data_IF_728657661304
#
_entry.id   IF_728657661304
#
_cell.length_a   1.000
_cell.length_b   1.000
_cell.length_c   1.000
_cell.angle_alpha   90.00
_cell.angle_beta   90.00
_cell.angle_gamma   90.00
#
_symmetry.space_group_name_H-M   'P 1'
#
loop_
_entity.id
_entity.type
_entity.pdbx_description
1 polymer ?
#
# COMPACT_ATOMS: atom_id res chain seq x y z
N UNK A 1 -9.19 -9.60 -12.99
CA UNK A 1 -10.16 -8.42 -12.98
C UNK A 1 -9.68 -7.91 -14.44
N UNK A 2 -10.06 -7.96 -15.73
CA UNK A 2 -9.18 -7.08 -17.14
C UNK A 2 -10.23 -6.30 -17.35
N UNK A 3 -9.31 -4.88 -18.24
CA UNK A 3 -10.49 -3.84 -18.57
C UNK A 3 -9.66 -3.20 -19.81
N UNK A 4 -10.85 -2.50 -20.72
CA UNK A 4 -9.77 -2.24 -21.58
C UNK A 4 -9.30 -0.88 -21.43
N UNK A 5 -8.38 -0.94 -22.60
CA UNK A 5 -7.68 0.63 -22.74
C UNK A 5 -8.39 1.86 -22.26
N UNK A 6 -9.23 2.09 -23.15
CA UNK A 6 -10.47 3.16 -23.20
C UNK A 6 -10.87 3.25 -21.93
N UNK A 7 -11.71 2.33 -21.15
CA UNK A 7 -12.29 2.56 -19.52
C UNK A 7 -10.97 2.88 -18.86
N UNK A 8 -9.60 1.72 -18.64
CA UNK A 8 -8.66 2.68 -17.62
C UNK A 8 -8.18 4.08 -18.17
N UNK A 9 -8.67 4.55 -19.50
CA UNK A 9 -8.17 5.85 -19.66
C UNK A 9 -8.82 6.52 -18.77
N UNK A 10 -10.27 6.23 -19.18
CA UNK A 10 -11.37 7.26 -18.60
C UNK A 10 -11.54 7.12 -16.91
N UNK A 11 -11.07 6.08 -16.27
CA UNK A 11 -11.36 5.96 -14.61
C UNK A 11 -9.52 7.00 -14.38
N UNK A 12 -8.66 6.47 -15.23
CA UNK A 12 -7.67 7.28 -14.71
C UNK A 12 -7.98 8.51 -14.70
N UNK A 13 -8.16 9.21 -15.55
CA UNK A 13 -8.30 10.58 -16.21
C UNK A 13 -9.42 11.64 -15.09
N UNK A 14 -10.74 10.71 -14.98
CA UNK A 14 -11.20 11.28 -13.70
C UNK A 14 -11.05 10.67 -12.36
N UNK A 15 -10.17 10.28 -12.09
CA UNK A 15 -10.08 9.70 -10.85
C UNK A 15 -8.99 10.97 -10.43
N UNK A 16 -9.40 11.96 -9.38
CA UNK A 16 -8.79 12.84 -9.40
C UNK A 16 -8.14 12.92 -7.63
N UNK A 17 -8.90 12.36 -6.47
CA UNK A 17 -8.89 12.03 -5.06
C UNK A 17 -9.58 11.24 -4.79
N UNK A 18 -8.97 10.97 -3.35
CA UNK A 18 -9.77 9.73 -2.15
C UNK A 18 -11.18 9.53 -2.62
N UNK A 19 -12.00 11.13 -2.74
CA UNK A 19 -13.24 10.80 -2.62
C UNK A 19 -13.93 10.06 -3.68
N UNK A 20 -12.84 10.20 -4.94
CA UNK A 20 -13.38 9.72 -6.15
C UNK A 20 -13.62 8.01 -6.61
N UNK A 21 -12.74 7.33 -5.12
CA UNK A 21 -12.49 5.63 -5.02
C UNK A 21 -14.49 5.08 -4.73
N UNK A 22 -15.21 5.99 -4.97
CA UNK A 22 -16.91 4.85 -4.79
C UNK A 22 -17.24 5.28 -6.15
N UNK A 23 -16.62 5.77 -7.07
CA UNK A 23 -17.44 6.84 -8.28
C UNK A 23 -17.98 6.00 -9.79
N UNK A 24 -16.83 4.78 -9.74
CA UNK A 24 -16.54 4.07 -10.91
C UNK A 24 -17.03 2.91 -10.87
N UNK A 25 -17.76 2.20 -10.00
CA UNK A 25 -18.29 0.67 -10.15
C UNK A 25 -17.36 -0.37 -10.20
N UNK A 26 -15.86 0.23 -9.56
CA UNK A 26 -15.04 -0.99 -9.52
C UNK A 26 -14.71 -0.83 -7.84
N UNK A 27 -13.77 -1.82 -7.58
CA UNK A 27 -13.21 -2.02 -6.16
C UNK A 27 -12.65 -1.13 -5.78
N UNK A 28 -12.73 -0.97 -4.26
CA UNK A 28 -11.87 0.64 -4.13
C UNK A 28 -10.19 0.79 -4.05
N UNK A 29 -9.69 -1.22 -3.84
CA UNK A 29 -8.12 -1.07 -3.51
C UNK A 29 -7.70 -1.19 -5.10
N UNK A 30 -8.32 -1.01 -6.15
CA UNK A 30 -8.25 -0.63 -8.10
C UNK A 30 -8.21 0.83 -8.20
N UNK A 31 -9.35 1.27 -7.36
CA UNK A 31 -9.25 2.55 -7.87
C UNK A 31 -7.83 3.12 -7.25
N UNK A 32 -7.84 3.25 -5.79
CA UNK A 32 -6.90 3.64 -4.83
C UNK A 32 -5.26 3.06 -5.51
N UNK A 33 -5.04 2.35 -5.91
CA UNK A 33 -3.99 1.95 -6.59
C UNK A 33 -3.64 2.56 -8.33
N UNK A 34 -4.58 2.94 -8.89
CA UNK A 34 -4.59 3.56 -9.93
C UNK A 34 -4.24 4.73 -9.71
N UNK A 35 -4.90 5.85 -8.70
CA UNK A 35 -4.95 6.64 -8.10
C UNK A 35 -3.41 7.09 -7.69
N UNK A 36 -2.59 6.21 -6.80
CA UNK A 36 -1.39 6.49 -6.24
C UNK A 36 -0.42 5.90 -7.55
N UNK A 37 -0.72 5.17 -8.70
CA UNK A 37 0.31 5.25 -9.61
C UNK A 37 0.21 6.46 -10.22
N UNK A 38 -0.95 7.32 -10.78
CA UNK A 38 -0.95 8.28 -11.18
C UNK A 38 -0.66 9.98 -10.88
N UNK A 39 -0.63 9.32 -9.44
CA UNK A 39 0.38 10.85 -8.25
C UNK A 39 2.12 10.47 -8.94
N UNK A 40 2.20 9.00 -8.22
CA UNK A 40 3.85 8.84 -8.77
C UNK A 40 4.07 9.28 -9.81
N UNK A 41 3.55 8.77 -11.08
CA UNK A 41 3.50 9.33 -12.45
C UNK A 41 4.26 11.37 -13.10
N UNK A 42 3.11 11.92 -11.97
CA UNK A 42 2.48 13.46 -11.82
C UNK A 42 4.06 13.97 -11.11
N UNK A 43 3.99 13.25 -9.94
CA UNK A 43 5.38 13.37 -8.95
C UNK A 43 6.67 13.08 -10.23
N UNK A 44 6.91 12.30 -10.61
CA UNK A 44 8.13 12.12 -11.55
C UNK A 44 8.42 13.47 -12.76
N UNK A 45 7.12 13.65 -12.87
CA UNK A 45 7.10 14.66 -14.61
C UNK A 45 7.25 15.92 -13.60
N UNK A 46 6.75 16.21 -12.67
CA UNK A 46 6.77 17.68 -12.01
C UNK A 46 8.35 18.12 -11.87
N UNK A 47 8.91 16.49 -10.57
CA UNK A 47 10.22 16.93 -9.77
C UNK A 47 11.17 17.37 -10.45
N UNK A 48 11.45 17.42 -11.94
CA UNK A 48 12.55 18.11 -12.46
C UNK A 48 12.38 19.80 -11.96
N UNK A 49 10.92 20.15 -12.46
CA UNK A 49 10.94 21.57 -12.61
C UNK A 49 11.33 22.31 -11.43
N UNK A 50 10.44 21.53 -10.46
CA UNK A 50 11.25 21.96 -8.81
C UNK A 50 12.59 21.87 -8.79
N UNK A 51 13.44 21.13 -9.19
CA UNK A 51 14.95 21.12 -8.62
C UNK A 51 15.63 22.25 -9.26
N UNK A 52 15.47 22.61 -10.89
CA UNK A 52 15.53 23.81 -10.71
C UNK A 52 15.43 25.04 -10.46
N UNK A 53 15.08 25.27 -9.94
CA UNK A 53 14.25 26.71 -8.90
C UNK A 53 14.31 26.05 -7.18
N UNK A 54 15.55 25.24 -6.97
CA UNK A 54 15.67 25.30 -5.47
C UNK A 54 16.20 26.34 -4.44
N UNK A 55 16.97 27.22 -5.43
CA UNK A 55 17.40 28.40 -4.86
C UNK A 55 16.31 29.46 -4.47
N UNK A 56 15.08 29.15 -5.84
CA UNK A 56 13.78 30.27 -5.91
C UNK A 56 13.07 29.75 -4.22
N UNK A 57 12.88 28.50 -4.44
CA UNK A 57 11.96 27.73 -3.45
C UNK A 57 12.41 28.32 -1.99
N UNK A 58 13.89 28.28 -1.85
CA UNK A 58 14.63 28.80 -0.07
C UNK A 58 14.45 30.33 -0.12
N UNK A 59 14.18 31.08 -0.96
CA UNK A 59 14.18 32.49 -0.76
C UNK A 59 12.86 32.82 -0.27
N UNK A 60 11.70 31.88 -1.26
CA UNK A 60 10.47 32.26 -0.94
C UNK A 60 10.11 31.69 0.27
N UNK A 61 10.69 30.76 0.81
CA UNK A 61 10.41 30.30 1.80
C UNK A 61 11.21 30.84 3.26
N UNK A 62 11.76 31.55 3.07
CA UNK A 62 12.73 32.27 4.41
C UNK A 62 12.10 33.66 4.59
N UNK A 63 11.17 34.34 3.47
CA UNK A 63 10.46 35.33 3.09
C UNK A 63 9.33 35.25 3.78
N UNK A 64 8.42 34.28 3.47
CA UNK A 64 7.04 33.86 3.84
C UNK A 64 6.52 32.79 4.47
N UNK A 65 7.49 31.92 5.04
CA UNK A 65 7.30 30.71 5.96
C UNK A 65 6.13 29.63 4.91
N UNK A 66 6.03 29.75 3.94
CA UNK A 66 5.13 28.71 2.91
C UNK A 66 6.08 28.51 1.81
N UNK A 67 4.93 27.46 1.25
CA UNK A 67 5.59 26.72 0.10
C UNK A 67 4.94 27.25 -1.32
N UNK A 68 5.87 28.01 -2.63
CA UNK A 68 4.94 28.93 -3.50
C UNK A 68 3.85 27.91 -4.61
N UNK A 69 2.84 28.14 -4.54
CA UNK A 69 1.79 27.73 -5.71
C UNK A 69 2.70 26.75 -6.81
N UNK A 70 3.64 27.47 -7.42
CA UNK A 70 4.13 26.81 -8.57
C UNK A 70 4.72 25.28 -8.10
N UNK A 71 5.12 24.91 -6.40
CA UNK A 71 5.47 23.68 -6.72
C UNK A 71 4.58 22.37 -6.18
N UNK A 72 3.97 22.20 -7.50
CA UNK A 72 3.41 21.33 -7.59
C UNK A 72 3.36 19.38 -7.33
N UNK A 73 3.77 18.94 -6.02
CA UNK A 73 3.87 17.88 -5.38
C UNK A 73 3.21 17.27 -4.53
N UNK A 74 3.54 16.19 -4.15
CA UNK A 74 2.69 15.64 -2.77
C UNK A 74 3.46 15.89 -1.41
N UNK A 75 2.37 16.12 -0.86
CA UNK A 75 2.83 16.93 0.44
C UNK A 75 4.33 16.69 1.40
N UNK A 76 4.86 15.03 1.37
CA UNK A 76 5.99 15.02 1.58
C UNK A 76 7.00 15.32 0.85
N UNK A 77 6.58 14.99 -0.60
CA UNK A 77 7.70 15.22 -1.37
C UNK A 77 7.81 16.72 -1.71
N UNK A 78 6.85 17.50 -1.35
CA UNK A 78 7.01 18.96 -1.67
C UNK A 78 8.19 19.45 -0.14
N UNK A 79 7.83 19.19 1.15
CA UNK A 79 8.86 19.05 2.02
C UNK A 79 10.14 18.56 1.91
N UNK A 80 10.59 17.48 1.06
CA UNK A 80 11.37 16.77 0.76
C UNK A 80 12.07 17.85 -0.54
N UNK A 81 11.85 18.47 -1.04
CA UNK A 81 12.87 19.70 -2.01
C UNK A 81 12.52 20.55 -1.36
N UNK A 82 12.07 21.23 -0.12
CA UNK A 82 12.23 22.46 0.36
C UNK A 82 13.58 21.99 1.43
N UNK A 83 12.98 21.49 2.59
CA UNK A 83 14.47 21.26 3.41
C UNK A 83 15.75 20.60 2.15
N UNK A 84 15.59 20.36 1.04
CA UNK A 84 16.79 19.84 0.04
C UNK A 84 17.60 21.79 -0.01
N UNK A 85 16.04 21.97 -0.16
CA UNK A 85 16.70 23.76 -1.08
C UNK A 85 17.04 24.52 0.24
N UNK A 86 16.83 24.44 1.45
CA UNK A 86 17.61 25.09 2.79
C UNK A 86 18.69 24.36 3.50
N UNK A 87 19.84 23.06 2.39
CA UNK A 87 20.70 22.75 2.64
C UNK A 87 20.69 21.09 3.58
N UNK A 88 19.26 20.78 3.93
CA UNK A 88 19.52 19.43 4.38
C UNK A 88 19.82 18.05 3.95
N UNK A 89 20.70 17.18 4.10
CA UNK A 89 21.22 15.99 3.97
C UNK A 89 20.13 14.96 3.63
N UNK A 90 20.26 14.02 2.80
CA UNK A 90 19.05 13.12 2.91
C UNK A 90 18.74 12.29 3.82
N UNK A 91 19.59 11.66 5.00
CA UNK A 91 19.11 11.41 6.33
C UNK A 91 18.96 12.30 7.41
N UNK A 92 18.78 13.62 7.12
CA UNK A 92 18.45 14.45 8.29
C UNK A 92 17.27 14.70 7.36
N UNK A 93 16.73 15.17 6.14
CA UNK A 93 15.30 14.96 5.80
C UNK A 93 14.78 13.45 6.12
N UNK A 94 15.14 12.37 6.31
CA UNK A 94 14.83 11.28 6.01
C UNK A 94 14.39 11.27 8.10
N UNK A 95 15.02 11.94 8.54
CA UNK A 95 15.05 11.74 10.19
C UNK A 95 13.98 12.37 10.62
N UNK A 96 13.67 13.93 10.00
CA UNK A 96 12.83 14.78 10.36
C UNK A 96 11.44 14.25 9.77
N UNK A 97 11.15 13.55 8.39
CA UNK A 97 9.78 12.87 7.85
C UNK A 97 9.59 11.70 9.28
N UNK A 98 10.59 11.07 9.80
CA UNK A 98 9.87 10.04 10.78
C UNK A 98 9.81 10.51 11.84
N UNK A 99 10.18 11.60 12.61
CA UNK A 99 10.31 12.09 13.55
C UNK A 99 10.08 13.48 13.92
N UNK A 100 9.14 14.30 13.18
CA UNK A 100 8.95 16.02 13.09
C UNK A 100 9.01 16.23 14.82
N UNK A 101 8.81 15.55 15.72
CA UNK A 101 8.69 16.81 16.84
C UNK A 101 10.38 17.23 16.99
N UNK A 102 11.15 16.29 16.83
CA UNK A 102 12.51 16.85 16.87
C UNK A 102 13.31 17.96 16.10
N UNK A 103 12.55 18.72 15.34
CA UNK A 103 12.47 19.43 14.13
C UNK A 103 12.49 21.17 14.87
N UNK A 104 13.46 21.68 15.51
CA UNK A 104 13.66 22.96 16.08
C UNK A 104 13.09 24.15 15.42
N UNK A 105 13.03 24.17 14.36
CA UNK A 105 12.04 25.49 13.30
C UNK A 105 10.84 24.96 13.87
N UNK A 106 10.40 25.54 14.20
CA UNK A 106 8.33 25.71 14.35
C UNK A 106 7.70 25.67 13.21
N UNK A 107 7.82 26.60 12.03
CA UNK A 107 7.25 26.73 11.08
C UNK A 107 7.98 25.31 10.17
N UNK A 108 8.90 24.68 10.12
CA UNK A 108 8.89 23.92 9.04
C UNK A 108 8.80 22.12 9.65
N UNK A 109 8.54 22.52 11.02
CA UNK A 109 7.58 21.09 12.21
C UNK A 109 6.22 20.97 11.69
N UNK A 110 5.79 22.04 11.78
CA UNK A 110 4.17 22.20 11.71
C UNK A 110 3.98 21.81 9.98
N UNK A 111 4.87 22.16 9.34
CA UNK A 111 4.80 21.81 8.31
C UNK A 111 4.64 20.48 7.97
N UNK A 112 5.96 19.91 7.71
CA UNK A 112 6.49 18.32 7.99
C UNK A 112 5.47 17.52 8.74
N UNK A 113 4.87 17.83 10.11
CA UNK A 113 3.66 16.92 10.76
C UNK A 113 2.21 17.23 9.75
N UNK A 114 2.15 17.96 8.82
CA UNK A 114 1.18 18.10 7.74
C UNK A 114 1.34 17.57 7.40
N UNK A 115 2.42 17.34 6.13
CA UNK A 115 2.62 16.69 4.86
C UNK A 115 2.41 14.69 5.08
N UNK A 116 3.31 14.69 6.53
CA UNK A 116 3.37 13.24 6.78
C UNK A 116 1.76 12.73 7.46
N UNK A 117 0.95 13.69 8.00
CA UNK A 117 -0.21 13.29 8.16
C UNK A 117 -1.39 13.21 7.16
N UNK A 118 -1.00 13.69 5.83
CA UNK A 118 -1.88 13.76 4.56
C UNK A 118 -1.50 13.26 3.85
N UNK A 119 -0.09 12.88 3.64
CA UNK A 119 0.15 12.39 2.46
C UNK A 119 -0.18 11.00 1.95
N UNK A 120 -0.97 10.28 1.16
CA UNK A 120 -1.32 8.73 1.20
C UNK A 120 -0.24 7.82 0.19
N UNK A 121 0.67 8.38 -0.21
CA UNK A 121 1.63 7.85 -0.99
C UNK A 121 3.37 7.78 -0.18
N UNK A 122 3.87 8.84 0.31
CA UNK A 122 5.02 9.28 0.37
C UNK A 122 5.39 9.29 2.27
N UNK A 123 4.40 9.19 3.09
CA UNK A 123 4.50 9.39 4.31
C UNK A 123 5.05 7.83 5.16
N UNK A 124 5.68 8.18 6.19
CA UNK A 124 5.76 6.24 6.73
C UNK A 124 4.60 5.48 6.82
N UNK A 125 3.36 6.53 6.94
CA UNK A 125 2.39 5.26 7.27
C UNK A 125 1.87 5.00 5.87
N UNK A 126 1.63 5.62 4.76
CA UNK A 126 1.28 4.85 3.62
C UNK A 126 2.60 4.30 3.02
N UNK A 127 3.82 4.39 3.13
CA UNK A 127 4.91 3.16 3.20
C UNK A 127 4.35 1.88 3.86
N UNK A 128 4.40 1.68 4.74
CA UNK A 128 3.22 0.69 5.68
C UNK A 128 2.56 0.38 5.37
N UNK A 129 1.45 1.11 4.80
CA UNK A 129 0.33 0.63 3.93
C UNK A 129 0.79 -0.62 2.58
N UNK A 130 1.62 0.23 1.95
CA UNK A 130 1.94 -0.35 0.59
C UNK A 130 2.79 -1.21 1.28
N UNK A 131 3.73 -1.72 2.12
CA UNK A 131 4.17 -3.15 2.25
C UNK A 131 2.90 -3.84 3.10
N UNK A 132 1.89 -3.53 3.90
CA UNK A 132 1.12 -4.50 4.02
C UNK A 132 0.27 -5.02 2.81
N UNK A 133 0.11 -4.12 1.82
CA UNK A 133 -0.41 -4.74 0.68
C UNK A 133 0.10 -5.66 0.09
N UNK A 134 1.17 -5.33 0.02
CA UNK A 134 2.79 -6.69 -0.68
C UNK A 134 2.21 -7.67 -0.18
N UNK A 135 2.40 -8.26 1.39
CA UNK A 135 2.46 -8.76 2.16
C UNK A 135 0.94 -9.69 2.23
N UNK A 136 -0.08 -8.75 2.05
CA UNK A 136 -1.11 -9.44 1.90
C UNK A 136 -1.30 -9.96 0.15
N UNK A 137 -0.81 -9.84 -0.57
CA UNK A 137 -0.91 -10.37 -1.90
C UNK A 137 0.27 -11.45 -1.94
N UNK A 138 0.95 -11.75 -1.37
CA UNK A 138 2.42 -12.70 -1.39
C UNK A 138 1.32 -13.68 -0.35
N UNK A 139 0.90 -13.66 1.11
CA UNK A 139 0.19 -14.44 1.34
C UNK A 139 -0.83 -15.46 0.84
N UNK A 140 -1.50 -14.57 -0.38
CA UNK A 140 -2.61 -15.38 -0.62
C UNK A 140 -1.82 -16.67 -1.64
N UNK A 141 -1.09 -15.90 -2.22
CA UNK A 141 -0.27 -17.03 -2.76
C UNK A 141 0.40 -18.32 -1.96
N UNK A 142 0.98 -17.65 -1.05
CA UNK A 142 1.61 -18.54 -0.13
C UNK A 142 0.52 -19.40 0.34
N UNK A 143 -0.35 -19.37 0.86
CA UNK A 143 -1.60 -20.31 1.30
C UNK A 143 -1.90 -21.20 0.60
N UNK A 144 -2.30 -20.13 -0.94
CA UNK A 144 -2.86 -21.33 -2.19
C UNK A 144 -2.08 -22.43 -2.38
N UNK A 145 -0.47 -22.20 -2.21
CA UNK A 145 0.55 -23.41 -2.81
C UNK A 145 0.42 -24.16 -1.64
N UNK A 146 0.46 -23.64 -0.13
CA UNK A 146 0.81 -24.38 1.11
C UNK A 146 -0.51 -25.46 1.43
N UNK A 147 -1.90 -24.85 1.09
CA UNK A 147 -2.86 -26.04 1.08
C UNK A 147 -3.08 -27.06 -0.25
N UNK A 148 -2.17 -27.35 -0.89
CA UNK A 148 -1.69 -28.27 -2.31
C UNK A 148 -0.71 -28.95 -1.56
N UNK A 149 0.28 -28.41 -0.80
CA UNK A 149 1.40 -29.50 -0.55
C UNK A 149 2.64 -28.72 -1.53
N UNK A 150 2.33 -28.14 -2.31
CA UNK A 150 3.43 -27.57 -3.16
C UNK A 150 4.48 -26.69 -2.39
N UNK A 151 5.59 -27.37 -2.52
CA UNK A 151 7.00 -26.69 -2.04
C UNK A 151 7.68 -25.41 -2.98
N UNK A 152 8.03 -24.47 -2.22
CA UNK A 152 8.32 -22.93 -3.34
C UNK A 152 9.84 -22.42 -2.08
N UNK A 153 10.19 -21.92 -2.58
CA UNK A 153 11.74 -21.05 -1.94
C UNK A 153 11.02 -19.87 -2.00
N UNK A 154 10.93 -18.92 -0.86
CA UNK A 154 10.88 -17.21 -0.92
C UNK A 154 11.45 -16.46 -0.68
N UNK A 155 11.57 -15.04 -1.31
CA UNK A 155 12.90 -14.21 -1.32
C UNK A 155 14.25 -14.84 -0.41
N UNK A 156 13.30 -14.70 0.99
CA UNK A 156 14.74 -15.20 1.89
C UNK A 156 15.74 -16.68 1.72
N UNK A 157 15.38 -17.51 1.51
CA UNK A 157 15.80 -18.33 0.81
C UNK A 157 16.33 -18.47 -0.52
N UNK A 158 15.95 -17.98 -1.72
CA UNK A 158 16.84 -17.86 -2.80
C UNK A 158 17.57 -16.25 -2.74
N UNK A 159 17.41 -15.70 -1.92
CA UNK A 159 19.05 -14.77 -1.57
C UNK A 159 20.32 -15.53 -1.20
N UNK A 160 19.96 -16.49 -0.93
CA UNK A 160 21.20 -17.31 -0.46
C UNK A 160 21.85 -17.98 -1.44
N UNK A 161 21.01 -18.25 -2.95
CA UNK A 161 21.49 -18.61 -4.26
C UNK A 161 21.44 -18.16 -5.42
N UNK A 162 20.47 -16.70 -5.20
CA UNK A 162 20.95 -16.00 -6.50
C UNK A 162 20.05 -14.70 -5.84
N UNK A 163 20.95 -13.92 -7.04
CA UNK A 163 20.53 -12.09 -6.39
C UNK A 163 19.59 -11.74 -7.11
N UNK A 164 18.70 -12.51 -8.11
CA UNK A 164 17.60 -12.54 -8.26
C UNK A 164 16.68 -13.79 -7.54
N UNK A 165 15.38 -12.97 -7.10
CA UNK A 165 14.86 -13.21 -6.12
C UNK A 165 13.20 -13.17 -6.35
N UNK A 166 12.38 -14.08 -7.14
CA UNK A 166 11.14 -14.24 -7.09
C UNK A 166 10.28 -14.27 -6.12
N UNK A 167 9.11 -13.59 -5.98
CA UNK A 167 8.44 -14.05 -5.31
C UNK A 167 8.49 -15.19 -4.00
N UNK A 168 8.23 -16.11 -5.40
CA UNK A 168 7.83 -17.86 -4.78
C UNK A 168 8.87 -18.24 -6.24
N UNK A 169 9.83 -19.65 -5.69
CA UNK A 169 10.14 -20.13 -6.44
C UNK A 169 10.19 -21.65 -6.51
N UNK A 170 10.16 -22.07 -7.44
CA UNK A 170 9.60 -23.76 -7.48
C UNK A 170 11.31 -24.56 -8.16
N UNK A 171 11.96 -25.72 -7.61
CA UNK A 171 13.04 -26.13 -7.59
C UNK A 171 12.71 -27.45 -8.73
N UNK A 172 11.59 -27.54 -8.51
CA UNK A 172 11.23 -28.27 -10.00
C UNK A 172 9.82 -27.66 -10.63
N UNK A 173 9.77 -27.48 -11.63
CA UNK A 173 8.78 -26.74 -12.72
C UNK A 173 7.12 -27.81 -12.13
N UNK A 174 6.01 -26.81 -11.91
CA UNK A 174 4.97 -27.08 -11.57
C UNK A 174 3.63 -26.77 -12.96
N UNK A 175 3.08 -27.58 -13.01
CA UNK A 175 1.95 -27.32 -13.82
C UNK A 175 0.98 -26.39 -13.32
N UNK A 176 0.56 -25.24 -13.99
CA UNK A 176 -0.22 -24.04 -13.02
C UNK A 176 -1.34 -23.62 -14.58
N UNK A 177 -2.16 -23.56 -14.50
CA UNK A 177 -3.21 -22.76 -15.49
C UNK A 177 -2.52 -22.71 -17.08
N UNK A 178 -2.15 -24.53 -17.49
CA UNK A 178 -2.15 -25.04 -18.63
C UNK A 178 -0.40 -24.25 -19.30
N UNK A 179 0.38 -24.04 -18.34
CA UNK A 179 1.82 -23.75 -18.30
C UNK A 179 2.86 -24.71 -17.46
N UNK A 180 3.80 -25.09 -17.76
CA UNK A 180 4.63 -25.51 -16.79
C UNK A 180 5.57 -24.33 -15.95
N UNK A 181 5.68 -23.57 -14.77
CA UNK A 181 6.27 -22.50 -14.50
C UNK A 181 7.29 -22.68 -13.49
N UNK A 182 8.38 -22.17 -13.29
CA UNK A 182 9.07 -22.05 -11.96
C UNK A 182 8.92 -20.90 -11.09
N UNK A 183 8.34 -19.90 -11.78
CA UNK A 183 7.91 -18.97 -9.97
C UNK A 183 6.67 -18.33 -11.03
N UNK A 184 6.27 -17.26 -9.43
CA UNK A 184 5.63 -16.94 -9.25
C UNK A 184 6.01 -15.43 -8.93
N UNK A 185 5.42 -14.02 -9.15
CA UNK A 185 5.61 -12.82 -8.82
C UNK A 185 4.31 -12.39 -8.84
N UNK A 186 4.47 -11.67 -7.26
CA UNK A 186 2.76 -10.92 -6.24
C UNK A 186 3.26 -9.38 -6.40
N UNK A 187 2.26 -8.80 -7.23
CA UNK A 187 2.42 -7.23 -7.53
C UNK A 187 1.05 -6.73 -7.05
N UNK A 188 0.93 -6.24 -5.66
CA UNK A 188 0.28 -5.31 -5.02
C UNK A 188 -0.17 -3.81 -5.73
N UNK A 189 -0.59 -4.18 -6.98
CA UNK A 189 -0.34 -2.58 -8.34
C UNK A 189 -1.45 -3.11 -9.16
N UNK A 190 -2.10 -1.97 -9.94
CA UNK A 190 -2.89 -2.27 -11.26
C UNK A 190 -1.98 -2.45 -12.22
N UNK A 191 -2.00 -3.44 -13.33
CA UNK A 191 -1.16 -3.61 -13.83
C UNK A 191 -0.97 -3.29 -15.59
N UNK A 192 -1.23 -1.77 -16.02
CA UNK A 192 -0.96 -0.89 -16.99
C UNK A 192 0.28 -1.54 -18.01
N UNK A 193 0.24 -0.98 -19.14
CA UNK A 193 1.39 -1.30 -20.02
C UNK A 193 2.30 -0.79 -19.48
N UNK A 194 2.60 0.81 -19.45
CA UNK A 194 4.26 1.19 -19.05
C UNK A 194 4.65 0.82 -18.07
N UNK A 195 3.97 0.04 -16.45
CA UNK A 195 4.20 -0.58 -15.39
C UNK A 195 4.58 -2.00 -15.37
N UNK A 196 3.88 -2.40 -16.44
CA UNK A 196 4.62 -3.91 -16.85
C UNK A 196 5.80 -4.27 -17.62
N UNK A 197 5.92 -2.93 -18.70
CA UNK A 197 6.79 -2.77 -19.43
C UNK A 197 8.37 -2.55 -18.43
N UNK A 198 8.24 -1.72 -17.48
CA UNK A 198 8.61 -1.27 -16.37
C UNK A 198 9.34 -2.65 -15.55
N UNK A 199 8.60 -3.39 -15.43
CA UNK A 199 8.98 -4.60 -14.64
C UNK A 199 9.41 -5.85 -15.27
N UNK A 200 8.90 -5.78 -16.68
CA UNK A 200 9.36 -6.61 -17.62
C UNK A 200 10.47 -6.47 -17.87
N UNK A 201 11.23 -5.37 -18.98
CA UNK A 201 13.00 -4.87 -18.57
C UNK A 201 13.68 -4.99 -17.40
N UNK A 202 12.85 -4.73 -15.90
CA UNK A 202 13.90 -4.66 -14.96
C UNK A 202 14.36 -5.94 -14.29
N UNK A 203 13.22 -7.24 -14.34
CA UNK A 203 12.62 -8.50 -13.10
C UNK A 203 11.99 -9.08 -14.28
N UNK A 204 11.29 -9.23 -15.15
CA UNK A 204 10.31 -10.52 -15.38
C UNK A 204 11.59 -11.88 -16.48
N UNK A 205 12.32 -10.41 -17.46
CA UNK A 205 13.11 -10.88 -18.32
C UNK A 205 14.19 -11.57 -17.55
N UNK A 206 14.52 -10.88 -17.21
CA UNK A 206 15.56 -11.79 -15.88
C UNK A 206 15.72 -13.20 -15.58
N UNK A 207 14.13 -13.14 -14.90
CA UNK A 207 13.81 -14.59 -14.01
C UNK A 207 13.37 -15.33 -15.92
N UNK A 208 12.83 -15.01 -16.51
CA UNK A 208 13.05 -15.65 -17.82
C UNK A 208 13.94 -16.26 -18.02
N UNK A 209 15.28 -15.77 -17.61
CA UNK A 209 16.26 -15.89 -18.59
C UNK A 209 17.35 -17.20 -17.78
N UNK A 210 16.89 -16.96 -16.06
CA UNK A 210 17.50 -17.73 -15.36
C UNK A 210 16.67 -19.09 -14.64
N UNK A 211 15.32 -18.55 -14.63
CA UNK A 211 14.25 -19.77 -14.48
C UNK A 211 13.87 -20.04 -14.56
N UNK A 212 13.17 -19.92 -16.21
CA UNK A 212 12.11 -20.13 -17.21
C UNK A 212 10.96 -19.43 -16.92
N UNK A 213 10.51 -20.32 -17.54
CA UNK A 213 8.28 -19.57 -17.92
C UNK A 213 8.17 -19.97 -16.29
N UNK A 214 7.25 -18.31 -16.01
CA UNK A 214 6.90 -18.12 -14.50
C UNK A 214 5.69 -16.99 -15.18
N UNK A 215 4.94 -16.75 -13.84
CA UNK A 215 3.50 -15.98 -13.37
C UNK A 215 3.62 -14.73 -12.85
N UNK A 216 3.07 -13.77 -13.53
CA UNK A 216 2.77 -12.98 -12.91
C UNK A 216 1.47 -12.24 -12.16
N UNK A 217 1.36 -12.10 -10.89
CA UNK A 217 -0.31 -11.45 -10.36
C UNK A 217 -0.59 -10.16 -10.15
N UNK A 218 -1.10 -9.44 -10.79
CA UNK A 218 -1.57 -8.00 -10.37
C UNK A 218 -2.89 -8.01 -9.98
N UNK A 219 -2.62 -7.73 -8.02
CA UNK A 219 -3.76 -8.22 -7.45
C UNK A 219 -4.37 -6.89 -7.38
N UNK A 220 -4.71 -5.97 -8.35
CA UNK A 220 -5.65 -4.70 -8.31
C UNK A 220 -6.34 -4.85 -10.07
N UNK A 221 -6.06 -5.55 -10.59
CA UNK A 221 -6.45 -5.72 -12.39
C UNK A 221 -5.74 -5.21 -13.35
N UNK A 222 -5.77 -5.46 -14.55
CA UNK A 222 -4.82 -5.67 -15.37
C UNK A 222 -5.31 -4.94 -16.57
N UNK A 223 -4.86 -4.58 -17.99
CA UNK A 223 -5.19 -4.27 -18.65
C UNK A 223 -5.44 -5.44 -19.47
N UNK A 224 -6.21 -5.92 -20.17
CA UNK A 224 -6.46 -7.10 -21.08
C UNK A 224 -5.68 -7.62 -22.00
N UNK A 225 -5.20 -6.74 -22.54
CA UNK A 225 -4.10 -7.00 -23.82
C UNK A 225 -2.80 -6.96 -22.64
N UNK A 226 -2.05 -7.14 -21.62
CA UNK A 226 -1.27 -7.75 -21.23
C UNK A 226 -1.00 -9.09 -21.64
N UNK A 227 0.19 -9.25 -21.31
CA UNK A 227 1.44 -10.50 -21.76
C UNK A 227 0.38 -12.12 -21.43
N UNK A 228 0.08 -13.04 -22.06
CA UNK A 228 -0.19 -14.17 -21.67
C UNK A 228 0.60 -14.81 -19.85
N UNK A 229 1.46 -14.31 -19.82
CA UNK A 229 2.00 -14.30 -18.51
C UNK A 229 1.90 -13.34 -17.28
N UNK A 230 0.70 -12.91 -17.27
CA UNK A 230 -0.05 -12.39 -16.31
C UNK A 230 -1.36 -13.11 -16.02
N UNK A 231 -0.74 -13.55 -14.84
CA UNK A 231 -2.60 -14.74 -13.79
C UNK A 231 -3.04 -13.62 -13.70
N UNK A 232 -4.67 -14.01 -13.78
CA UNK A 232 -5.92 -13.01 -13.15
C UNK A 232 -5.59 -13.43 -11.51
N UNK A 233 -6.09 -12.44 -11.07
CA UNK A 233 -5.98 -12.31 -9.57
C UNK A 233 -7.35 -13.26 -9.30
N UNK A 234 -8.34 -13.12 -10.00
CA UNK A 234 -9.44 -13.99 -10.01
C UNK A 234 -9.39 -15.58 -10.06
N UNK A 235 -8.23 -16.01 -10.24
CA UNK A 235 -7.44 -17.65 -9.55
C UNK A 235 -8.21 -17.72 -8.20
N UNK A 236 -7.24 -16.77 -7.75
CA UNK A 236 -7.49 -17.06 -6.08
C UNK A 236 -8.72 -16.60 -5.57
N UNK A 237 -9.48 -17.24 -5.03
CA UNK A 237 -10.64 -17.19 -4.63
C UNK A 237 -10.91 -17.35 -2.77
N UNK A 238 -10.11 -16.24 -2.43
CA UNK A 238 -10.45 -16.09 -0.94
C UNK A 238 -10.68 -14.69 -0.69
N UNK A 239 -11.26 -14.74 0.86
CA UNK A 239 -11.39 -13.64 1.71
C UNK A 239 -9.97 -12.80 1.76
N UNK A 240 -9.01 -13.20 1.88
CA UNK A 240 -8.20 -12.28 1.97
C UNK A 240 -7.73 -11.50 0.39
N UNK A 241 -7.94 -12.31 -0.82
CA UNK A 241 -8.49 -11.38 -2.18
C UNK A 241 -9.16 -9.53 -1.45
N UNK A 242 -10.27 -10.00 -1.01
CA UNK A 242 -11.65 -9.57 -0.71
C UNK A 242 -11.01 -8.44 -0.06
N UNK A 243 -10.21 -8.79 0.85
CA UNK A 243 -9.50 -7.75 1.81
C UNK A 243 -8.76 -6.66 0.84
N UNK A 244 -8.12 -6.88 -0.03
CA UNK A 244 -7.17 -6.18 -1.23
C UNK A 244 -8.13 -5.20 -1.88
N UNK A 245 -9.02 -5.70 -2.24
CA UNK A 245 -10.39 -4.94 -3.55
C UNK A 245 -10.81 -4.16 -2.35
N UNK A 246 -11.62 -4.41 -1.38
CA UNK A 246 -12.69 -3.88 -0.97
C UNK A 246 -11.89 -2.60 0.14
N UNK A 247 -10.24 -2.98 0.33
CA UNK A 247 -10.23 -1.83 1.17
C UNK A 247 -10.85 -1.35 2.87
N UNK A 248 -10.95 -2.63 3.19
CA UNK A 248 -11.97 -2.62 4.72
C UNK A 248 -11.10 -2.58 5.92
N UNK A 249 -11.75 -2.00 6.56
CA UNK A 249 -11.37 -2.02 8.49
C UNK A 249 -13.07 -1.84 8.58
N UNK A 250 -13.12 -2.83 10.11
CA UNK A 250 -14.13 -2.32 10.73
C UNK A 250 -13.60 -2.05 12.09
N UNK A 251 -14.34 -1.13 12.95
CA UNK A 251 -14.13 -0.76 14.12
C UNK A 251 -15.37 -0.84 15.16
N UNK A 252 -14.75 -1.32 15.96
CA UNK A 252 -16.21 -1.85 17.00
C UNK A 252 -15.80 -1.40 18.93
N UNK A 253 -16.76 -0.97 19.48
CA UNK A 253 -16.52 -1.60 21.02
C UNK A 253 -17.15 -2.37 22.12
N UNK A 254 -18.22 -3.52 20.91
CA UNK A 254 -18.57 -4.61 21.13
C UNK A 254 -18.28 -5.73 20.75
N UNK A 255 -18.08 -6.52 21.98
CA UNK A 255 -17.28 -8.23 22.00
C UNK A 255 -18.79 -8.74 20.99
N UNK A 256 -19.95 -8.69 21.15
CA UNK A 256 -20.80 -9.12 20.55
C UNK A 256 -20.77 -8.81 18.93
N UNK A 257 -20.98 -7.36 19.09
CA UNK A 257 -20.33 -7.38 17.64
C UNK A 257 -19.20 -7.70 16.85
N UNK A 258 -18.06 -7.70 17.24
CA UNK A 258 -16.96 -8.34 16.89
C UNK A 258 -17.23 -10.24 16.32
N UNK A 259 -17.86 -10.66 17.31
CA UNK A 259 -17.57 -11.92 16.85
C UNK A 259 -18.72 -12.27 15.75
N UNK A 260 -19.56 -11.26 15.80
CA UNK A 260 -20.85 -11.63 14.52
C UNK A 260 -20.27 -10.94 13.67
N UNK A 261 -19.20 -10.13 13.24
CA UNK A 261 -18.44 -9.60 11.98
C UNK A 261 -17.40 -10.55 11.88
N UNK A 262 -16.75 -11.53 12.90
CA UNK A 262 -15.62 -13.09 12.27
C UNK A 262 -16.39 -13.73 11.53
N UNK A 263 -17.34 -14.21 12.38
CA UNK A 263 -18.42 -15.14 11.66
C UNK A 263 -18.90 -14.81 10.37
N UNK A 264 -19.54 -13.72 10.08
CA UNK A 264 -20.21 -13.50 8.68
C UNK A 264 -19.16 -12.95 7.53
N UNK A 265 -17.99 -11.94 7.06
CA UNK A 265 -17.18 -11.60 6.95
C UNK A 265 -15.97 -12.04 6.83
N UNK A 266 -15.67 -13.27 7.32
CA UNK A 266 -14.24 -13.90 7.32
C UNK A 266 -13.13 -12.81 7.74
N UNK A 267 -13.27 -11.91 8.54
CA UNK A 267 -11.98 -11.48 9.51
C UNK A 267 -10.98 -12.28 10.04
N UNK A 268 -9.63 -11.99 9.28
CA UNK A 268 -8.41 -13.15 9.06
C UNK A 268 -7.65 -12.27 10.32
N UNK A 269 -7.90 -11.04 10.80
CA UNK A 269 -6.97 -10.36 11.86
C UNK A 269 -7.40 -9.26 12.82
N UNK A 270 -7.66 -9.26 13.87
CA UNK A 270 -7.93 -8.13 15.15
C UNK A 270 -6.74 -7.60 15.46
N UNK A 271 -7.28 -6.15 15.50
CA UNK A 271 -6.39 -5.31 16.17
C UNK A 271 -7.15 -5.19 17.72
N UNK A 272 -6.44 -5.52 18.53
CA UNK A 272 -7.44 -5.55 19.80
C UNK A 272 -6.73 -4.87 21.02
N UNK A 273 -7.43 -3.67 21.07
CA UNK A 273 -6.76 -2.49 21.57
C UNK A 273 -7.47 -2.78 23.26
N UNK A 274 -8.41 -4.01 23.92
CA UNK A 274 -8.96 -3.89 25.13
C UNK A 274 -8.12 -5.11 25.87
N UNK A 275 -8.84 -5.23 27.04
CA UNK A 275 -7.81 -6.22 27.92
C UNK A 275 -8.86 -7.34 27.35
N UNK A 276 -9.57 -7.78 26.86
CA UNK A 276 -11.21 -8.85 26.45
C UNK A 276 -9.83 -9.73 25.32
N UNK A 277 -10.03 -11.11 25.56
CA UNK A 277 -9.72 -12.09 24.72
C UNK A 277 -10.43 -12.71 24.16
N UNK A 278 -10.41 -13.23 22.75
CA UNK A 278 -11.19 -13.45 21.87
C UNK A 278 -10.71 -14.79 20.96
N UNK A 279 -11.08 -15.66 21.09
CA UNK A 279 -11.06 -16.80 20.45
C UNK A 279 -11.12 -17.44 18.96
N UNK A 280 -9.96 -16.64 18.33
CA UNK A 280 -10.05 -16.46 17.03
C UNK A 280 -8.85 -16.88 16.39
N UNK A 281 -8.32 -17.21 15.10
CA UNK A 281 -6.90 -17.45 14.71
C UNK A 281 -5.82 -16.30 14.65
N UNK A 282 -6.20 -15.45 14.76
CA UNK A 282 -5.14 -14.08 14.90
C UNK A 282 -5.99 -12.74 15.58
N UNK A 283 -5.66 -12.63 16.47
CA UNK A 283 -5.67 -11.53 17.45
C UNK A 283 -4.29 -10.93 18.18
N UNK A 284 -3.97 -9.68 18.18
CA UNK A 284 -2.97 -9.12 18.33
C UNK A 284 -3.41 -8.07 19.59
N UNK A 285 -2.91 -8.34 20.45
CA UNK A 285 -3.36 -7.19 21.55
C UNK A 285 -2.52 -6.08 21.40
N UNK A 286 -2.78 -4.94 21.59
CA UNK A 286 -1.89 -3.39 21.65
C UNK A 286 -2.49 -2.77 22.86
N UNK A 287 -1.96 -1.20 23.33
CA UNK A 287 -2.33 -0.60 24.16
C UNK A 287 -2.99 0.80 23.42
N UNK A 288 -3.43 1.15 23.98
CA UNK A 288 -4.32 2.75 23.02
C UNK A 288 -2.90 3.73 23.26
N UNK A 289 -2.58 4.17 22.29
CA UNK A 289 -1.58 5.09 22.26
C UNK A 289 -2.01 6.24 21.02
N UNK A 290 -0.71 6.97 20.82
CA UNK A 290 -1.44 8.56 19.86
C UNK A 290 -1.99 7.55 18.47
N UNK A 291 -3.03 8.40 17.96
CA UNK A 291 -3.47 8.28 16.90
C UNK A 291 -2.15 7.68 15.71
N UNK A 292 -1.31 7.65 15.91
CA UNK A 292 -0.10 7.03 14.25
C UNK A 292 -0.22 6.36 14.81
N UNK A 293 0.30 5.50 16.03
CA UNK A 293 0.68 4.16 16.61
C UNK A 293 -0.68 3.66 16.55
N UNK A 294 -1.42 3.97 16.81
CA UNK A 294 -3.22 2.92 16.48
C UNK A 294 -3.34 3.02 15.38
N UNK A 295 -3.47 3.51 13.84
CA UNK A 295 -3.50 3.45 12.79
C UNK A 295 -2.29 2.44 11.97
N UNK A 296 -1.19 2.71 12.42
CA UNK A 296 0.30 1.85 11.94
C UNK A 296 0.25 0.55 12.15
N UNK A 297 -0.68 0.19 13.92
CA UNK A 297 -1.01 -0.98 14.47
C UNK A 297 -2.19 -2.01 13.34
N UNK A 298 -3.03 -1.32 13.36
CA UNK A 298 -4.40 -1.56 12.39
C UNK A 298 -3.86 -2.12 11.04
N UNK A 299 -2.99 -0.91 10.21
CA UNK A 299 -2.34 -1.41 9.07
C UNK A 299 -1.16 -2.45 9.09
N UNK A 300 -0.75 -2.88 10.18
CA UNK A 300 0.36 -3.61 10.24
C UNK A 300 -0.52 -5.15 10.28
N UNK A 301 -1.60 -5.72 10.89
CA UNK A 301 -2.83 -6.21 11.01
C UNK A 301 -3.28 -6.50 9.65
N UNK A 302 -3.63 -5.82 8.41
CA UNK A 302 -4.22 -5.32 7.12
C UNK A 302 -3.20 -6.71 6.30
N UNK A 303 -1.46 -7.14 6.45
CA UNK A 303 -1.28 -7.95 6.00
C UNK A 303 -1.59 -9.29 5.80
N UNK A 304 -2.70 -9.75 6.67
CA UNK A 304 -3.02 -11.36 7.40
C UNK A 304 -4.50 -10.85 6.60
N UNK A 305 -5.20 -9.62 5.54
CA UNK A 305 -6.35 -9.75 5.01
C UNK A 305 -7.02 -8.67 6.08
N UNK A 306 -8.42 -9.42 5.90
CA UNK A 306 -9.50 -8.10 6.42
C UNK A 306 -9.23 -8.10 8.20
N UNK A 307 -9.16 -6.93 8.52
CA UNK A 307 -8.79 -6.17 10.09
C UNK A 307 -10.15 -5.75 10.41
N UNK A 308 -10.50 -6.35 11.62
CA UNK A 308 -11.22 -5.62 13.15
C UNK A 308 -10.41 -4.91 13.77
N UNK A 309 -10.68 -3.71 14.63
CA UNK A 309 -10.22 -2.95 15.43
C UNK A 309 -11.13 -3.13 16.20
N UNK A 310 -10.70 -3.60 17.69
CA UNK A 310 -11.41 -3.54 18.93
C UNK A 310 -10.65 -2.68 19.76
N UNK A 311 -11.87 -1.84 20.56
CA UNK A 311 -10.89 -0.35 21.63
C UNK A 311 -12.70 -0.97 22.22
N UNK A 312 -12.13 -0.44 23.80
CA UNK A 312 -13.10 0.07 24.89
C UNK A 312 -14.20 1.40 24.81
N UNK A 313 -13.41 2.48 24.26
CA UNK A 313 -14.09 3.50 23.81
C UNK A 313 -13.78 3.85 22.65
N UNK A 314 -14.68 3.71 21.42
CA UNK A 314 -14.73 4.65 20.24
C UNK A 314 -14.69 6.07 20.24
N UNK A 315 -15.12 6.68 20.60
CA UNK A 315 -15.33 8.41 21.34
C UNK A 315 -13.66 8.93 21.67
N UNK A 316 -12.95 8.23 21.77
CA UNK A 316 -11.65 8.47 22.77
C UNK A 316 -10.59 9.19 21.49
N UNK A 317 -10.35 10.15 21.74
CA UNK A 317 -9.53 11.22 20.74
C UNK A 317 -8.61 10.53 19.72
N UNK A 318 -7.69 9.62 20.37
CA UNK A 318 -6.41 9.27 19.49
C UNK A 318 -7.28 8.19 18.54
N UNK A 319 -8.10 7.53 19.03
CA UNK A 319 -9.19 6.54 18.37
C UNK A 319 -9.51 6.91 17.54
N UNK A 320 -10.63 8.35 17.07
CA UNK A 320 -11.14 9.38 16.41
C UNK A 320 -10.17 9.61 15.22
N UNK A 321 -9.10 10.10 15.73
CA UNK A 321 -7.77 10.63 14.64
C UNK A 321 -7.73 9.54 14.25
N UNK A 322 -7.15 8.42 14.34
CA UNK A 322 -6.88 7.10 13.80
C UNK A 322 -7.55 6.81 12.86
N UNK A 323 -8.88 6.72 13.14
CA UNK A 323 -10.01 6.72 11.49
C UNK A 323 -9.14 7.88 10.96
N UNK A 324 -9.18 8.86 11.06
CA UNK A 324 -9.18 10.21 10.04
C UNK A 324 -8.13 9.54 9.12
N UNK A 325 -6.74 9.32 9.91
CA UNK A 325 -5.08 8.78 9.43
C UNK A 325 -5.47 7.26 8.21
N UNK A 326 -6.44 6.66 8.81
CA UNK A 326 -6.80 5.28 7.84
C UNK A 326 -7.62 5.57 6.79
N UNK A 327 -8.49 6.46 6.81
CA UNK A 327 -9.31 7.16 5.50
C UNK A 327 -8.86 7.45 4.72
N UNK A 328 -7.56 8.82 4.94
CA UNK A 328 -6.56 9.57 4.64
C UNK A 328 -5.94 8.29 3.65
N UNK A 329 -5.23 7.37 4.18
CA UNK A 329 -4.77 5.87 3.45
C UNK A 329 -5.81 5.24 2.67
N UNK A 330 -6.86 5.55 2.24
CA UNK A 330 -7.64 5.45 1.31
C UNK A 330 -8.49 3.94 1.98
N UNK A 331 -8.56 3.43 2.94
CA UNK A 331 -9.12 2.65 3.77
C UNK A 331 -10.69 2.92 3.70
N UNK A 332 -12.07 2.05 3.53
CA UNK A 332 -13.37 2.44 3.73
C UNK A 332 -13.08 2.01 5.35
N UNK A 333 -13.13 2.72 6.24
CA UNK A 333 -13.90 2.95 7.55
C UNK A 333 -14.94 2.95 7.97
N UNK A 334 -15.89 1.43 8.38
CA UNK A 334 -17.00 1.31 9.23
C UNK A 334 -16.94 1.41 10.37
N UNK A 335 -17.63 1.99 11.21
CA UNK A 335 -17.44 1.27 12.47
C UNK A 335 -19.27 1.06 12.49
N UNK A 336 -19.26 -0.29 13.32
CA UNK A 336 -20.39 -1.11 14.24
C UNK A 336 -20.82 -0.99 15.39
#
# INVERSE_FOLDING_TARGET
MRISIEEYQKVRRNLRDLRDLNKFGYPRGMLFTILTQKKVDFVKREYPNVIKRLEDLATYWNANKKIPKWVRLMPVMKVRVLMRSLGFSNSEILKAIRSPENVEDDDLRRLIERAVLTDYIYSPLAVKHQFARGKLGENIIRRWLEDRGIEFKDEREMKKESKKTPDFYFDDPIEFNGKSIRWIESKALFGDFKTHWIYLKKQYSQYLELFGEGFVVYWFGCLENLDSNVLDEGFFRTTMKNALLDMRIYMTNSIDKANKLIENLGVSCIANFTDHDLEIDVVRKFRVDDAMKIAERIIACYERGRVLALFEDLKDYNVKNSRFLLKNMGFDVVVV
#
